data_IF_742552614585
#
_entry.id   IF_742552614585
#
_cell.length_a   1.000
_cell.length_b   1.000
_cell.length_c   1.000
_cell.angle_alpha   90.00
_cell.angle_beta   90.00
_cell.angle_gamma   90.00
#
_symmetry.space_group_name_H-M   'P 1'
#
loop_
_entity.id
_entity.type
_entity.pdbx_description
1 polymer ?
#
# COMPACT_ATOMS: atom_id res chain seq x y z
N UNK A 1 -24.67 11.50 5.14
CA UNK A 1 -23.53 11.98 4.43
C UNK A 1 -23.39 10.71 3.58
N UNK A 2 -22.88 10.60 2.25
CA UNK A 2 -22.09 9.32 1.70
C UNK A 2 -21.27 9.01 2.84
N UNK A 3 -20.51 7.66 2.51
CA UNK A 3 -19.41 7.47 3.06
C UNK A 3 -18.44 7.87 2.08
N UNK A 4 -17.28 7.98 3.21
CA UNK A 4 -15.79 8.80 2.50
C UNK A 4 -16.20 7.56 1.66
N UNK A 5 -14.75 7.76 0.32
CA UNK A 5 -14.11 6.62 -0.30
C UNK A 5 -13.21 6.01 0.48
N UNK A 6 -13.30 4.64 0.72
CA UNK A 6 -12.02 3.64 1.00
C UNK A 6 -10.79 4.11 0.71
N UNK A 7 -9.85 4.08 1.57
CA UNK A 7 -8.66 4.43 1.46
C UNK A 7 -7.64 3.36 1.74
N UNK A 8 -7.04 2.90 0.44
CA UNK A 8 -6.22 1.11 0.13
C UNK A 8 -4.91 1.50 0.07
N UNK A 9 -3.66 1.30 1.49
CA UNK A 9 -2.41 1.69 1.22
C UNK A 9 -2.01 0.39 0.09
N UNK A 10 -1.02 0.66 -0.40
CA UNK A 10 -0.29 -0.06 -1.20
C UNK A 10 1.47 -0.28 -0.66
N UNK A 11 1.95 -0.99 -0.30
CA UNK A 11 3.42 -0.88 0.51
C UNK A 11 4.19 -2.34 -0.51
N UNK A 12 5.51 -2.15 -0.33
CA UNK A 12 6.27 -3.16 -1.18
C UNK A 12 7.78 -2.39 -1.59
N UNK A 13 8.88 -3.07 -2.19
CA UNK A 13 9.81 -2.59 -2.16
C UNK A 13 9.89 -1.39 -3.15
N UNK A 14 11.36 -0.41 -3.03
CA UNK A 14 11.49 1.04 -3.75
C UNK A 14 11.99 0.14 -5.19
N UNK A 15 13.60 0.32 -4.63
CA UNK A 15 14.93 1.14 -5.88
C UNK A 15 14.72 -0.90 -6.45
N UNK A 16 14.41 -2.16 -5.42
CA UNK A 16 15.06 -3.54 -5.82
C UNK A 16 13.94 -4.39 -6.12
N UNK A 17 12.91 -3.68 -6.08
CA UNK A 17 11.51 -4.52 -6.70
C UNK A 17 11.55 -5.09 -8.04
N UNK A 18 11.20 -6.39 -8.01
CA UNK A 18 11.26 -7.14 -9.67
C UNK A 18 10.14 -6.57 -10.01
N UNK A 19 9.97 -7.34 -11.34
CA UNK A 19 9.61 -6.73 -12.53
C UNK A 19 7.87 -7.50 -12.77
N UNK A 20 7.87 -8.31 -11.72
CA UNK A 20 6.59 -9.38 -11.08
C UNK A 20 5.52 -8.34 -10.28
N UNK A 21 6.62 -7.80 -9.11
CA UNK A 21 6.20 -6.99 -8.09
C UNK A 21 5.79 -5.90 -8.87
N UNK A 22 6.26 -5.08 -9.39
CA UNK A 22 5.84 -4.14 -10.07
C UNK A 22 4.75 -4.09 -11.28
N UNK A 23 4.70 -5.22 -11.63
CA UNK A 23 3.63 -5.59 -12.81
C UNK A 23 2.10 -5.58 -11.16
N UNK A 24 2.45 -6.50 -10.59
CA UNK A 24 1.47 -6.59 -9.44
C UNK A 24 0.80 -5.27 -8.93
N UNK A 25 1.88 -4.68 -8.66
CA UNK A 25 1.59 -2.96 -8.07
C UNK A 25 0.69 -2.34 -8.60
N UNK A 26 1.07 -2.21 -10.37
CA UNK A 26 0.21 -1.36 -11.14
C UNK A 26 -1.06 -2.06 -11.40
N UNK A 27 -1.33 -3.16 -11.22
CA UNK A 27 -2.17 -3.84 -11.32
C UNK A 27 -3.60 -3.68 -10.45
N UNK A 28 -2.86 -3.54 -9.10
CA UNK A 28 -3.29 -2.74 -8.11
C UNK A 28 -3.74 -1.74 -7.62
N UNK A 29 -3.33 -0.61 -8.65
CA UNK A 29 -3.58 0.69 -8.33
C UNK A 29 -4.59 1.13 -9.34
N UNK A 30 -4.91 0.16 -10.44
CA UNK A 30 -5.45 0.10 -11.50
C UNK A 30 -7.04 -0.29 -10.64
N UNK A 31 -6.68 -1.30 -10.26
CA UNK A 31 -8.17 -2.17 -9.54
C UNK A 31 -8.66 -1.32 -8.64
N UNK A 32 -8.01 -0.57 -7.50
CA UNK A 32 -8.12 -0.02 -6.28
C UNK A 32 -8.85 1.98 -6.96
N UNK A 33 -8.23 2.28 -8.21
CA UNK A 33 -9.25 3.26 -8.58
C UNK A 33 -10.75 3.31 -9.44
N UNK A 34 -10.96 2.07 -10.35
CA UNK A 34 -11.25 1.45 -10.83
C UNK A 34 -12.58 1.75 -9.81
N UNK A 35 -12.40 0.86 -8.84
CA UNK A 35 -13.51 1.36 -7.58
C UNK A 35 -13.72 2.16 -6.57
N UNK A 36 -13.43 2.98 -7.27
CA UNK A 36 -13.41 4.90 -7.12
C UNK A 36 -12.81 4.93 -5.15
N UNK A 37 -11.99 3.74 -5.12
CA UNK A 37 -11.24 3.99 -3.50
C UNK A 37 -9.90 5.05 -4.27
N UNK A 38 -9.35 5.59 -2.95
CA UNK A 38 -7.99 6.30 -2.89
C UNK A 38 -6.99 5.43 -2.74
N UNK A 39 -5.58 5.56 -3.42
CA UNK A 39 -4.54 5.05 -3.12
C UNK A 39 -3.67 5.70 -1.83
N UNK A 40 -3.03 5.03 -1.06
CA UNK A 40 -2.24 5.76 -0.17
C UNK A 40 -0.92 5.18 -0.53
N UNK A 41 0.23 5.59 -0.99
CA UNK A 41 1.49 4.94 -0.20
C UNK A 41 2.19 6.13 0.05
N UNK A 42 4.02 5.00 0.20
CA UNK A 42 4.78 5.96 0.48
C UNK A 42 5.86 7.00 0.13
N UNK A 43 4.77 7.33 -1.62
CA UNK A 43 5.14 8.37 -2.19
C UNK A 43 6.73 8.24 -3.38
N UNK A 44 7.29 7.48 -3.11
CA UNK A 44 8.59 7.04 -3.89
C UNK A 44 8.78 6.10 -4.96
N UNK A 45 9.48 5.37 -5.12
CA UNK A 45 9.65 4.82 -6.81
C UNK A 45 9.48 3.24 -6.15
N UNK A 46 9.59 2.51 -7.13
CA UNK A 46 8.89 0.77 -7.12
C UNK A 46 7.70 0.80 -7.25
N UNK A 47 7.58 -0.36 -6.16
CA UNK A 47 6.10 -0.41 -6.10
C UNK A 47 5.16 0.45 -5.75
N UNK A 48 5.74 1.51 -5.20
CA UNK A 48 4.78 2.69 -4.93
C UNK A 48 4.48 3.57 -6.16
N UNK A 49 5.80 3.58 -6.98
CA UNK A 49 5.15 4.23 -8.37
C UNK A 49 4.71 3.54 -9.51
N UNK A 50 4.42 2.44 -9.46
CA UNK A 50 3.96 1.36 -10.06
C UNK A 50 2.43 1.48 -10.29
N UNK A 51 2.33 1.43 -8.62
CA UNK A 51 0.75 1.79 -8.16
C UNK A 51 0.17 2.80 -8.29
N UNK A 52 0.88 4.08 -8.72
CA UNK A 52 0.35 5.16 -8.47
C UNK A 52 0.33 5.50 -9.80
N UNK A 53 1.03 4.33 -11.22
CA UNK A 53 0.79 4.72 -12.37
C UNK A 53 -0.81 4.18 -12.87
N UNK A 54 -0.74 2.94 -12.25
CA UNK A 54 -1.67 1.80 -12.34
C UNK A 54 -3.05 2.93 -12.02
N UNK A 55 -3.45 3.78 -10.83
CA UNK A 55 -4.37 4.23 -10.47
C UNK A 55 -4.98 5.47 -11.42
N UNK A 56 -3.59 6.45 -11.64
CA UNK A 56 -3.37 7.28 -12.26
C UNK A 56 -4.22 7.11 -13.66
N UNK A 57 -4.02 5.86 -14.59
CA UNK A 57 -4.43 5.07 -15.54
C UNK A 57 -5.87 5.25 -15.71
N UNK A 58 -6.74 5.04 -14.65
CA UNK A 58 -8.06 5.20 -13.89
C UNK A 58 -8.30 6.29 -13.56
N UNK A 59 -7.68 7.50 -13.57
CA UNK A 59 -8.04 8.28 -12.83
C UNK A 59 -8.57 8.75 -11.51
N UNK A 60 -7.49 7.74 -10.85
CA UNK A 60 -7.55 7.33 -9.75
C UNK A 60 -6.69 8.80 -8.87
N UNK A 61 -7.36 8.96 -7.37
CA UNK A 61 -6.62 9.82 -6.44
C UNK A 61 -5.12 8.86 -5.96
N UNK A 62 -4.44 9.75 -6.23
CA UNK A 62 -2.98 9.10 -5.03
C UNK A 62 -2.20 10.00 -4.04
N UNK A 63 -2.26 9.42 -2.71
CA UNK A 63 -1.55 10.17 -2.22
C UNK A 63 -0.46 9.16 -1.58
N UNK A 64 0.74 10.50 -1.56
CA UNK A 64 2.09 9.80 -1.27
C UNK A 64 2.44 10.38 0.01
N UNK A 65 2.68 9.62 1.44
CA UNK A 65 2.99 10.25 2.67
C UNK A 65 5.07 10.42 2.28
N UNK A 66 5.48 11.46 2.01
CA UNK A 66 6.81 11.48 2.13
C UNK A 66 7.47 11.24 3.28
N UNK A 67 8.79 10.63 3.31
CA UNK A 67 9.74 10.83 4.86
C UNK A 67 10.59 12.12 4.58
N UNK A 68 10.61 12.83 3.40
CA UNK A 68 11.34 14.09 3.69
C UNK A 68 10.00 15.31 4.09
N UNK A 69 10.94 16.82 3.27
CA UNK A 69 10.51 17.61 4.03
C UNK A 69 9.60 18.33 2.51
N UNK A 70 10.24 17.84 1.06
CA UNK A 70 10.69 18.15 -0.18
C UNK A 70 9.00 17.48 -0.40
N UNK A 71 8.18 18.28 -1.30
CA UNK A 71 7.22 17.37 -2.36
C UNK A 71 7.52 16.89 -3.24
N UNK A 72 8.83 17.56 -4.17
CA UNK A 72 9.58 17.39 -5.58
C UNK A 72 9.95 15.98 -5.17
N UNK A 73 10.10 15.46 -3.98
CA UNK A 73 10.73 14.18 -3.79
C UNK A 73 9.36 13.11 -4.46
N UNK A 74 8.21 13.48 -4.38
CA UNK A 74 7.12 12.20 -4.77
C UNK A 74 7.21 11.94 -5.96
N UNK A 75 7.16 10.70 -6.42
CA UNK A 75 6.88 10.06 -8.04
C UNK A 75 6.06 11.08 -8.50
N UNK A 76 5.98 10.75 -10.07
CA UNK A 76 5.41 11.70 -11.03
C UNK A 76 4.15 11.14 -11.31
N UNK A 77 3.45 10.21 -10.53
CA UNK A 77 2.02 9.86 -10.69
C UNK A 77 1.37 10.40 -9.56
N UNK A 78 1.93 10.72 -8.32
CA UNK A 78 1.06 11.39 -6.46
C UNK A 78 0.50 12.68 -7.18
N UNK A 79 -0.89 13.03 -7.33
CA UNK A 79 -1.37 13.84 -6.99
C UNK A 79 -1.42 14.75 -5.98
N UNK A 80 -1.59 13.89 -4.55
CA UNK A 80 -1.31 15.01 -3.45
C UNK A 80 -0.05 14.20 -2.62
N UNK A 81 0.92 14.90 -2.64
CA UNK A 81 2.03 14.90 -1.68
C UNK A 81 2.20 15.57 -0.48
N UNK A 82 2.47 14.62 0.34
CA UNK A 82 2.19 14.88 1.92
C UNK A 82 3.79 14.72 2.52
N UNK A 83 4.66 15.65 2.24
CA UNK A 83 6.02 15.94 3.14
C UNK A 83 5.52 16.01 4.42
N UNK A 84 6.25 14.82 5.18
CA UNK A 84 6.13 14.55 6.87
C UNK A 84 7.38 14.90 7.34
N UNK A 85 8.37 15.30 6.73
CA UNK A 85 9.56 14.98 7.88
C UNK A 85 10.19 14.22 8.20
N UNK A 86 9.36 12.94 8.56
CA UNK A 86 9.70 11.94 9.83
C UNK A 86 10.49 11.11 9.27
N UNK A 87 11.01 11.09 8.31
CA UNK A 87 11.90 9.50 7.74
C UNK A 87 11.03 8.74 7.27
N UNK A 88 11.81 7.10 8.05
CA UNK A 88 11.30 5.83 8.22
C UNK A 88 9.75 5.99 8.65
N UNK A 89 10.17 6.76 10.29
CA UNK A 89 8.59 6.55 10.81
C UNK A 89 7.13 7.13 10.13
N UNK A 90 7.51 7.53 9.02
CA UNK A 90 6.14 8.36 8.55
C UNK A 90 5.62 6.63 7.54
N UNK A 91 6.24 5.21 7.85
CA UNK A 91 5.31 4.32 7.23
C UNK A 91 4.84 4.06 8.23
N UNK A 92 4.34 4.27 9.82
CA UNK A 92 3.10 4.13 11.07
C UNK A 92 2.25 4.97 10.30
N UNK A 93 2.31 6.34 9.53
CA UNK A 93 1.31 7.00 9.09
C UNK A 93 0.73 6.41 7.67
N UNK A 94 1.41 5.67 6.92
CA UNK A 94 0.75 5.09 5.37
C UNK A 94 -0.42 3.59 6.08
N UNK A 95 0.39 3.11 7.08
CA UNK A 95 -0.53 1.81 7.26
C UNK A 95 -1.65 2.59 8.23
N UNK A 96 -1.48 3.31 8.77
CA UNK A 96 -2.84 4.12 10.25
C UNK A 96 -3.52 4.67 9.71
N UNK A 97 -3.14 5.51 8.08
CA UNK A 97 -4.68 6.47 7.02
C UNK A 97 -5.14 5.14 6.58
N UNK A 98 -4.67 3.86 6.19
CA UNK A 98 -5.41 3.44 5.34
C UNK A 98 -6.86 2.28 6.01
N UNK A 99 -7.87 1.80 5.00
CA UNK A 99 -9.08 1.16 5.75
C UNK A 99 -8.49 -0.41 5.57
N UNK A 100 -7.63 -0.73 4.49
CA UNK A 100 -6.56 -1.63 4.10
C UNK A 100 -5.44 -1.52 3.40
N UNK A 101 -4.68 -2.66 4.28
CA UNK A 101 -3.19 -2.94 3.58
C UNK A 101 -2.72 -4.05 2.19
N UNK A 102 -2.69 -3.69 1.10
CA UNK A 102 -2.11 -4.65 0.03
C UNK A 102 -0.54 -4.54 -0.05
N UNK A 103 0.07 -5.67 0.60
CA UNK A 103 1.16 -5.15 0.71
C UNK A 103 2.33 -6.53 -0.21
N UNK A 104 3.06 -6.04 -1.17
CA UNK A 104 3.45 -6.45 -2.14
C UNK A 104 5.10 -7.05 -2.32
N UNK A 105 5.28 -8.03 -2.29
CA UNK A 105 6.70 -8.63 -1.84
C UNK A 105 7.33 -7.79 -0.78
N UNK A 106 8.01 -7.12 -0.70
CA UNK A 106 8.50 -6.47 0.44
C UNK A 106 10.05 -6.93 1.46
N UNK A 107 10.88 -5.49 1.39
CA UNK A 107 11.93 -5.36 2.03
C UNK A 107 11.60 -5.33 3.45
N UNK A 108 12.69 -4.55 4.40
CA UNK A 108 12.64 -3.72 5.70
C UNK A 108 11.27 -3.50 6.13
N UNK A 109 11.63 -2.03 5.12
CA UNK A 109 10.19 -0.95 5.12
C UNK A 109 9.12 -1.75 5.19
N UNK A 110 8.69 -2.50 3.69
CA UNK A 110 7.68 -2.79 3.80
C UNK A 110 6.96 -3.86 5.43
N UNK A 111 7.98 -4.92 5.81
CA UNK A 111 7.42 -5.44 7.70
C UNK A 111 7.13 -4.48 8.00
N UNK A 112 7.94 -3.39 8.47
CA UNK A 112 7.46 -2.01 9.53
C UNK A 112 6.19 -1.86 9.35
N UNK A 113 5.59 -1.75 8.08
CA UNK A 113 4.14 -0.75 7.90
C UNK A 113 3.48 -2.51 7.81
N UNK A 114 3.81 -3.54 7.40
CA UNK A 114 2.72 -4.51 7.91
C UNK A 114 2.29 -4.59 9.57
N UNK A 115 3.49 -4.26 10.39
CA UNK A 115 3.72 -4.50 11.49
C UNK A 115 2.84 -3.41 12.09
N UNK A 116 2.94 -2.09 11.49
CA UNK A 116 1.66 -0.79 11.91
C UNK A 116 0.26 -1.22 12.03
N UNK A 117 0.18 -1.42 10.71
CA UNK A 117 -0.82 -2.11 10.29
C UNK A 117 -1.56 -3.43 11.07
N UNK A 118 -0.73 -4.41 11.35
CA UNK A 118 -1.18 -5.34 12.55
C UNK A 118 -1.73 -4.78 14.25
N UNK A 119 -0.85 -4.28 14.61
CA UNK A 119 -0.96 -3.29 15.36
C UNK A 119 -2.38 -2.78 15.37
N UNK A 120 -2.70 -2.06 14.59
CA UNK A 120 -3.86 -1.06 14.58
C UNK A 120 -4.98 -1.47 14.13
N UNK A 121 -5.04 -3.24 13.92
CA UNK A 121 -6.11 -3.96 13.41
C UNK A 121 -6.13 -3.65 12.03
N UNK A 122 -5.69 -3.08 11.15
CA UNK A 122 -5.80 -2.52 9.67
C UNK A 122 -5.72 -3.93 9.29
N UNK A 123 -6.34 -4.80 8.11
CA UNK A 123 -6.61 -5.17 7.22
C UNK A 123 -5.56 -5.53 6.29
N UNK A 124 -4.31 -6.69 6.44
CA UNK A 124 -3.50 -6.59 5.50
C UNK A 124 -3.64 -7.70 4.46
N UNK A 125 -3.40 -7.69 3.41
CA UNK A 125 -3.48 -8.86 2.31
C UNK A 125 -2.07 -8.78 1.23
N UNK A 126 -1.52 -10.06 1.71
CA UNK A 126 0.03 -10.54 0.65
C UNK A 126 0.24 -10.67 -0.28
N UNK A 127 0.52 -10.12 -1.68
CA UNK A 127 1.53 -10.69 -2.53
C UNK A 127 3.21 -11.20 -2.79
N UNK A 128 3.34 -12.16 -2.13
CA UNK A 128 4.75 -12.67 -2.43
C UNK A 128 5.08 -11.96 -1.34
N UNK A 129 4.83 -11.65 -0.02
CA UNK A 129 4.97 -11.36 0.92
C UNK A 129 5.42 -12.00 2.26
N UNK A 130 5.33 -11.23 2.97
CA UNK A 130 6.00 -11.96 4.95
C UNK A 130 4.87 -12.62 5.49
N UNK A 131 6.20 -14.17 5.43
CA UNK A 131 4.92 -14.61 6.24
C UNK A 131 5.73 -14.87 8.08
N UNK A 132 4.96 -14.35 9.15
CA UNK A 132 5.17 -14.24 9.87
C UNK A 132 5.11 -15.61 10.81
N UNK A 133 6.24 -15.67 11.81
CA UNK A 133 5.97 -16.83 12.49
C UNK A 133 6.60 -16.26 13.89
N UNK A 134 5.78 -16.82 14.77
CA UNK A 134 6.41 -17.01 16.44
C UNK A 134 6.44 -18.13 17.13
N UNK A 135 7.82 -18.49 17.75
CA UNK A 135 8.00 -19.12 18.76
C UNK A 135 7.74 -20.40 17.51
N UNK A 136 8.19 -20.95 16.29
CA UNK A 136 7.61 -21.82 15.86
C UNK A 136 6.36 -22.12 15.10
N UNK A 137 5.08 -21.17 15.60
CA UNK A 137 4.17 -21.14 15.43
C UNK A 137 3.90 -19.98 13.99
N UNK A 138 2.81 -20.01 13.03
CA UNK A 138 2.53 -19.27 12.39
C UNK A 138 1.73 -18.11 12.78
N UNK A 139 1.74 -16.67 12.74
CA UNK A 139 1.36 -15.92 13.21
C UNK A 139 0.20 -15.67 12.06
N UNK A 140 -1.32 -15.34 12.22
CA UNK A 140 -2.09 -14.71 11.72
C UNK A 140 -2.19 -13.74 11.71
N UNK A 141 -2.48 -12.76 10.34
CA UNK A 141 -2.40 -11.21 10.10
C UNK A 141 -2.33 -11.01 8.81
N UNK A 142 -1.14 -11.37 8.58
CA UNK A 142 -1.63 -11.22 6.82
C UNK A 142 -2.01 -12.13 6.00
N UNK A 143 -3.08 -12.23 5.51
CA UNK A 143 -3.72 -12.97 4.54
C UNK A 143 -3.10 -12.94 2.96
N UNK A 144 -2.54 -13.95 2.72
CA UNK A 144 -1.78 -14.50 1.67
C UNK A 144 -2.99 -14.50 0.62
N UNK A 145 -3.00 -14.35 -0.74
CA UNK A 145 -3.29 -14.13 -1.75
C UNK A 145 -2.56 -14.43 -2.90
N UNK A 146 -2.95 -15.10 -3.79
CA UNK A 146 -2.38 -14.91 -5.66
C UNK A 146 -1.84 -13.87 -6.24
N UNK A 147 -2.96 -12.96 -6.37
CA UNK A 147 -2.30 -11.74 -7.39
C UNK A 147 -3.11 -10.67 -6.43
N UNK A 148 -2.45 -9.40 -7.33
CA UNK A 148 -2.66 -8.06 -6.56
C UNK A 148 -4.39 -7.53 -6.65
N UNK A 149 -4.63 -7.66 -8.24
CA UNK A 149 -6.54 -7.80 -8.06
C UNK A 149 -7.30 -8.66 -7.15
N UNK A 150 -6.79 -9.19 -6.66
CA UNK A 150 -7.76 -10.28 -5.68
C UNK A 150 -7.51 -10.05 -4.43
N UNK A 151 -5.96 -9.27 -3.74
CA UNK A 151 -5.72 -8.81 -2.51
C UNK A 151 -6.66 -7.30 -2.89
N UNK A 152 -7.05 -6.36 -3.71
CA UNK A 152 -7.24 -5.41 -3.42
C UNK A 152 -9.16 -6.21 -3.59
N UNK A 153 -9.95 -6.56 -4.12
CA UNK A 153 -10.74 -7.26 -3.85
C UNK A 153 -11.48 -7.63 -2.92
N UNK A 154 -10.51 -8.38 -2.10
CA UNK A 154 -10.91 -8.59 -0.31
C UNK A 154 -10.36 -7.66 0.06
N UNK A 155 -9.48 -6.58 -0.22
CA UNK A 155 -9.56 -5.39 0.62
C UNK A 155 -10.78 -4.65 1.16
N UNK A 156 -11.46 -4.71 -0.20
CA UNK A 156 -12.91 -3.33 -0.85
C UNK A 156 -13.40 -3.60 0.06
N UNK A 157 -13.92 -5.33 -0.10
CA UNK A 157 -15.03 -6.35 0.62
C UNK A 157 -15.39 -6.06 2.38
N UNK A 158 -13.47 -5.89 2.78
CA UNK A 158 -13.67 -5.12 4.28
C UNK A 158 -14.02 -4.25 4.40
N UNK A 159 -13.76 -3.13 3.64
CA UNK A 159 -14.22 -1.77 4.23
C UNK A 159 -15.66 -1.29 3.93
N UNK A 160 -16.52 -2.04 3.25
CA UNK A 160 -17.45 -2.08 3.56
C UNK A 160 -18.85 -3.23 4.66
N UNK A 161 -17.98 -3.39 5.17
CA UNK A 161 -18.51 -4.41 7.11
C UNK A 161 -18.41 -3.03 7.85
#
# INVERSE_FOLDING_TARGET
MPRPAPCIAVVGPGTDASADELAQAEEAGAAIATAGATLICGGLGGVMEAACRGARSRGGLTVGLLPGVDRDDANGWVVLAIPTGLGQARNALVAGAADAVVAIGGGWGTLTEIGFALRAETPVFGVGTWELTRGGATVAGVRAVDDAVTAVAEALHRCER
#
